data_IF_866942163206
#
_entry.id   IF_866942163206
#
_cell.length_a   1.000
_cell.length_b   1.000
_cell.length_c   1.000
_cell.angle_alpha   90.00
_cell.angle_beta   90.00
_cell.angle_gamma   90.00
#
_symmetry.space_group_name_H-M   'P 1'
#
loop_
_entity.id
_entity.type
_entity.pdbx_description
1 polymer ?
#
# COMPACT_ATOMS: atom_id res chain seq x y z
N UNK A 1 -38.54 -31.03 -8.70
CA UNK A 1 -38.72 -31.64 -10.06
C UNK A 1 -39.80 -33.33 -10.19
N UNK A 2 -39.85 -33.23 -8.10
CA UNK A 2 -40.97 -34.37 -7.56
C UNK A 2 -42.51 -33.73 -7.69
N UNK A 3 -42.71 -32.55 -7.75
CA UNK A 3 -44.18 -32.08 -7.97
C UNK A 3 -44.28 -32.00 -8.97
N UNK A 4 -44.39 -32.21 -10.16
CA UNK A 4 -44.32 -31.91 -11.54
C UNK A 4 -45.16 -30.44 -12.07
N UNK A 5 -44.75 -29.35 -11.03
CA UNK A 5 -44.69 -28.22 -11.24
C UNK A 5 -43.97 -27.80 -12.46
N UNK A 6 -44.41 -26.76 -13.79
CA UNK A 6 -43.49 -26.25 -14.50
C UNK A 6 -42.68 -25.27 -14.26
N UNK A 7 -41.47 -25.56 -14.05
CA UNK A 7 -40.54 -24.51 -13.37
C UNK A 7 -40.27 -23.47 -14.45
N UNK A 8 -40.63 -22.12 -14.75
CA UNK A 8 -40.80 -21.09 -15.13
C UNK A 8 -38.89 -21.11 -15.31
N UNK A 9 -38.19 -20.48 -16.68
CA UNK A 9 -37.17 -20.64 -17.23
C UNK A 9 -36.68 -19.09 -16.44
N UNK A 10 -35.09 -19.07 -15.67
CA UNK A 10 -35.14 -17.49 -15.24
C UNK A 10 -35.10 -17.04 -17.07
N UNK A 11 -35.19 -15.37 -16.31
CA UNK A 11 -34.92 -14.23 -17.61
C UNK A 11 -33.59 -13.79 -17.64
N UNK A 12 -33.14 -13.53 -18.59
CA UNK A 12 -31.19 -13.37 -18.99
C UNK A 12 -31.14 -12.09 -17.64
N UNK A 13 -32.28 -11.07 -17.38
CA UNK A 13 -32.42 -10.38 -16.49
C UNK A 13 -31.71 -10.94 -15.15
N UNK A 14 -32.43 -12.14 -14.61
CA UNK A 14 -32.33 -12.61 -13.24
C UNK A 14 -30.70 -13.48 -13.14
N UNK A 15 -30.23 -14.26 -14.52
CA UNK A 15 -28.69 -14.73 -14.65
C UNK A 15 -28.04 -13.68 -14.64
N UNK A 16 -28.45 -12.35 -15.08
CA UNK A 16 -26.98 -11.28 -15.20
C UNK A 16 -27.09 -10.93 -13.35
N UNK A 17 -28.35 -10.79 -12.79
CA UNK A 17 -28.51 -10.60 -11.12
C UNK A 17 -27.68 -11.49 -10.43
N UNK A 18 -27.63 -13.01 -10.64
CA UNK A 18 -27.26 -14.09 -9.97
C UNK A 18 -25.72 -14.14 -10.44
N UNK A 19 -25.34 -13.43 -11.54
CA UNK A 19 -23.70 -13.71 -11.92
C UNK A 19 -23.02 -12.46 -11.29
N UNK A 20 -23.86 -11.56 -11.42
CA UNK A 20 -23.21 -10.35 -10.44
C UNK A 20 -23.78 -10.03 -9.08
N UNK A 21 -24.51 -11.14 -8.32
CA UNK A 21 -24.35 -11.09 -6.81
C UNK A 21 -23.53 -11.53 -6.35
N UNK A 22 -23.05 -11.13 -5.13
CA UNK A 22 -21.67 -11.17 -4.11
C UNK A 22 -22.27 -12.18 -3.02
N UNK A 23 -21.40 -13.21 -3.16
CA UNK A 23 -21.83 -14.18 -2.32
C UNK A 23 -21.42 -13.88 -1.02
N UNK A 24 -22.47 -14.65 0.20
CA UNK A 24 -22.24 -14.23 1.70
C UNK A 24 -21.27 -14.44 1.77
N UNK A 25 -20.54 -13.42 2.86
CA UNK A 25 -19.43 -13.62 3.67
C UNK A 25 -19.52 -13.17 5.23
N UNK A 26 -18.54 -13.54 5.38
CA UNK A 26 -18.03 -13.25 7.27
C UNK A 26 -17.14 -12.44 7.35
N UNK A 27 -17.71 -11.37 8.16
CA UNK A 27 -16.31 -10.25 8.33
C UNK A 27 -16.07 -10.38 9.95
N UNK A 28 -14.85 -10.99 10.67
CA UNK A 28 -13.91 -10.88 11.82
C UNK A 28 -13.30 -9.75 12.37
N UNK A 29 -13.88 -8.89 13.06
CA UNK A 29 -13.66 -7.58 13.63
C UNK A 29 -12.44 -7.57 14.33
N UNK A 30 -11.19 -7.23 14.42
CA UNK A 30 -10.55 -7.52 15.58
C UNK A 30 -10.00 -6.18 16.11
N UNK A 31 -10.29 -5.46 17.11
CA UNK A 31 -10.25 -4.24 18.37
C UNK A 31 -9.83 -4.62 19.42
N UNK A 32 -8.40 -3.54 19.29
CA UNK A 32 -7.73 -3.30 20.94
C UNK A 32 -8.65 -2.88 21.68
N UNK A 33 -8.30 -3.10 23.51
CA UNK A 33 -8.94 -2.57 24.26
C UNK A 33 -9.83 -1.08 24.34
N UNK A 34 -9.26 -0.25 23.25
CA UNK A 34 -8.85 1.16 23.33
C UNK A 34 -10.70 1.47 22.12
N UNK A 35 -10.73 0.00 21.20
CA UNK A 35 -11.96 -0.08 20.53
C UNK A 35 -11.15 0.26 19.33
N UNK A 36 -9.99 0.45 18.60
CA UNK A 36 -9.51 0.48 17.68
C UNK A 36 -9.31 -0.44 16.98
N UNK A 37 -9.59 -0.62 15.36
CA UNK A 37 -9.85 -1.45 14.37
C UNK A 37 -8.43 -2.25 14.51
N UNK A 38 -7.96 -3.19 14.75
CA UNK A 38 -6.44 -4.15 14.65
C UNK A 38 -6.74 -4.54 12.81
N UNK A 39 -7.61 -5.57 12.69
CA UNK A 39 -7.56 -6.23 11.87
C UNK A 39 -8.86 -6.80 11.55
N UNK A 40 -9.35 -7.19 10.13
CA UNK A 40 -10.42 -7.34 9.23
C UNK A 40 -9.81 -8.78 8.84
N UNK A 41 -11.00 -9.87 9.11
CA UNK A 41 -10.41 -11.37 8.08
C UNK A 41 -11.74 -11.55 8.00
N UNK A 42 -11.80 -11.99 6.75
CA UNK A 42 -13.19 -12.62 5.70
C UNK A 42 -12.61 -14.12 5.58
N UNK A 43 -14.09 -14.69 5.90
CA UNK A 43 -14.00 -15.95 5.55
C UNK A 43 -15.93 -16.19 4.67
N UNK A 44 -15.41 -17.04 3.56
CA UNK A 44 -17.03 -17.44 2.96
C UNK A 44 -17.71 -18.08 4.32
N UNK A 45 -19.10 -17.72 4.30
CA UNK A 45 -20.07 -18.13 5.32
C UNK A 45 -20.20 -19.98 4.90
N UNK A 46 -20.78 -20.86 5.24
CA UNK A 46 -20.14 -22.39 5.66
C UNK A 46 -21.40 -22.90 6.71
N UNK A 47 -21.84 -23.37 5.81
CA UNK A 47 -22.73 -24.71 7.45
C UNK A 47 -21.89 -25.38 8.11
N UNK A 48 -22.26 -25.52 9.50
CA UNK A 48 -21.13 -26.07 10.60
C UNK A 48 -20.12 -25.67 10.60
N UNK A 49 -18.97 -25.88 11.71
CA UNK A 49 -18.25 -25.98 12.40
C UNK A 49 -17.32 -24.45 11.66
N UNK A 50 -17.06 -23.29 11.73
CA UNK A 50 -16.22 -22.92 10.97
C UNK A 50 -14.74 -22.15 11.91
N UNK A 51 -13.40 -22.80 11.54
CA UNK A 51 -12.29 -22.19 11.83
C UNK A 51 -12.00 -21.29 11.31
N UNK A 52 -11.58 -20.04 11.86
CA UNK A 52 -10.58 -18.57 11.25
C UNK A 52 -8.98 -18.50 12.47
N UNK A 53 -8.19 -18.44 11.77
CA UNK A 53 -6.69 -18.21 12.05
C UNK A 53 -6.83 -16.74 11.82
N UNK A 54 -6.32 -16.35 13.01
CA UNK A 54 -5.40 -14.76 12.95
C UNK A 54 -3.81 -15.24 13.39
N UNK A 55 -3.28 -14.28 12.53
CA UNK A 55 -2.04 -14.43 12.47
C UNK A 55 -1.03 -12.99 13.82
N UNK A 56 -1.89 -12.94 14.45
CA UNK A 56 -1.42 -11.83 15.35
C UNK A 56 -0.39 -10.58 15.02
N UNK A 57 -1.48 -10.33 13.36
CA UNK A 57 -0.48 -9.07 12.45
C UNK A 57 -1.72 -7.94 13.13
N UNK A 58 -1.35 -6.81 12.87
CA UNK A 58 -2.14 -5.79 12.13
C UNK A 58 -2.27 -5.60 10.62
N UNK A 59 -3.48 -4.62 10.45
CA UNK A 59 -3.44 -3.95 9.00
C UNK A 59 -1.88 -3.53 8.46
N UNK A 60 -1.33 -3.89 7.25
CA UNK A 60 -0.28 -3.06 7.04
C UNK A 60 -0.38 -1.81 6.21
N UNK A 61 0.68 -0.40 7.14
CA UNK A 61 0.83 0.95 6.93
C UNK A 61 0.93 1.07 5.57
N UNK A 62 1.01 0.22 4.47
CA UNK A 62 1.14 0.68 3.21
C UNK A 62 0.20 0.33 2.16
N UNK A 63 0.14 1.24 1.42
CA UNK A 63 -0.67 1.14 0.55
C UNK A 63 -1.10 0.00 -0.07
N UNK A 64 -2.86 0.28 -0.57
CA UNK A 64 -3.47 -0.86 -1.02
C UNK A 64 -2.68 -1.14 -2.34
N UNK A 65 -2.32 -2.25 -2.38
CA UNK A 65 -1.57 -2.86 -3.58
C UNK A 65 -2.77 -3.42 -4.63
N UNK A 66 -2.44 -3.96 -5.92
CA UNK A 66 -3.65 -4.82 -6.80
C UNK A 66 -3.33 -6.04 -6.25
N UNK A 67 -2.56 -6.75 -5.31
CA UNK A 67 -3.20 -8.17 -4.64
C UNK A 67 -3.73 -7.73 -3.23
N UNK A 68 -3.69 -6.95 -2.39
CA UNK A 68 -4.84 -6.35 -1.30
C UNK A 68 -6.39 -6.02 -2.32
N UNK A 69 -6.19 -5.85 -3.45
CA UNK A 69 -7.23 -5.15 -3.81
C UNK A 69 -8.12 -6.63 -4.27
N UNK A 70 -7.22 -7.75 -4.79
CA UNK A 70 -7.96 -9.17 -5.52
C UNK A 70 -8.28 -9.46 -4.06
N UNK A 71 -8.01 -9.29 -3.07
CA UNK A 71 -8.15 -10.46 -1.35
C UNK A 71 -9.19 -9.55 -1.10
N UNK A 72 -9.45 -7.97 -0.76
CA UNK A 72 -10.78 -7.34 -0.52
C UNK A 72 -10.01 -6.44 0.77
N UNK A 73 -9.07 -6.68 0.93
CA UNK A 73 -8.50 -6.28 2.62
C UNK A 73 -6.67 -6.06 2.57
N UNK A 74 -6.35 -4.90 3.08
CA UNK A 74 -4.40 -4.63 3.22
C UNK A 74 -4.32 -5.81 3.73
N UNK A 75 -3.24 -6.03 3.23
CA UNK A 75 -1.98 -7.24 3.97
C UNK A 75 -1.84 -6.62 5.28
N UNK A 76 -1.00 -8.23 5.63
CA UNK A 76 -0.68 -8.08 7.14
C UNK A 76 0.54 -7.05 7.20
N UNK A 77 0.74 -6.30 9.01
CA UNK A 77 1.59 -5.23 9.13
C UNK A 77 2.43 -6.41 10.65
N UNK A 78 2.75 -5.09 11.40
CA UNK A 78 3.76 -5.56 12.25
C UNK A 78 3.00 -6.65 13.28
N UNK A 79 3.11 -7.63 14.10
CA UNK A 79 2.56 -8.20 15.00
C UNK A 79 2.10 -7.14 16.52
N UNK A 80 1.21 -7.48 17.03
CA UNK A 80 0.03 -6.77 18.39
C UNK A 80 1.18 -6.84 19.02
N UNK A 81 0.79 -6.02 20.14
CA UNK A 81 1.29 -6.36 21.37
C UNK A 81 1.16 -7.42 21.87
N UNK A 82 1.33 -7.79 23.12
CA UNK A 82 0.57 -8.45 24.11
C UNK A 82 -0.39 -7.77 24.57
N UNK A 83 -1.41 -8.45 25.22
CA UNK A 83 -2.54 -7.42 25.51
C UNK A 83 -3.96 -8.01 25.04
N UNK A 84 -5.40 -6.98 26.03
CA UNK A 84 -6.35 -7.70 25.70
C UNK A 84 -7.01 -7.23 24.06
N UNK A 85 -7.57 -8.29 23.63
CA UNK A 85 -8.06 -7.97 22.38
C UNK A 85 -10.14 -8.24 22.13
N UNK A 86 -10.99 -7.96 21.47
CA UNK A 86 -12.10 -8.12 20.98
C UNK A 86 -12.34 -8.90 19.75
N UNK A 87 -12.56 -9.74 19.01
CA UNK A 87 -13.57 -10.20 18.41
C UNK A 87 -14.73 -9.81 18.29
N UNK A 88 -15.82 -9.12 16.87
CA UNK A 88 -16.96 -9.20 16.39
C UNK A 88 -16.96 -9.76 15.32
N UNK A 89 -17.91 -10.74 14.79
CA UNK A 89 -18.64 -11.10 13.77
C UNK A 89 -19.60 -10.65 13.24
N UNK A 90 -19.32 -10.13 11.59
CA UNK A 90 -20.89 -9.99 11.01
C UNK A 90 -20.51 -10.72 9.89
N UNK A 91 -22.21 -11.23 8.90
CA UNK A 91 -22.37 -11.21 7.84
C UNK A 91 -22.93 -10.05 6.99
N UNK A 92 -22.59 -10.62 5.68
CA UNK A 92 -22.15 -9.25 4.93
C UNK A 92 -23.15 -10.22 3.60
N UNK A 93 -24.45 -9.10 3.44
CA UNK A 93 -25.23 -10.01 2.43
C UNK A 93 -25.71 -8.77 1.46
N UNK A 94 -25.24 -8.96 -0.04
CA UNK A 94 -25.47 -7.67 -0.77
C UNK A 94 -25.03 -6.38 -0.70
N UNK A 95 -24.36 -6.55 0.25
CA UNK A 95 -23.02 -5.60 0.42
C UNK A 95 -23.62 -4.53 2.13
N UNK A 96 -24.49 -5.40 2.38
CA UNK A 96 -24.86 -5.04 4.17
C UNK A 96 -23.96 -5.59 4.94
N UNK A 97 -23.27 -4.91 5.63
CA UNK A 97 -22.82 -5.76 7.19
C UNK A 97 -23.77 -5.75 8.01
N UNK A 98 -24.44 -6.88 9.10
CA UNK A 98 -25.10 -7.06 10.05
C UNK A 98 -24.02 -7.76 11.01
N UNK A 99 -23.47 -7.29 11.92
CA UNK A 99 -23.27 -8.09 13.24
C UNK A 99 -24.34 -9.32 13.64
N UNK A 100 -23.48 -10.05 14.08
CA UNK A 100 -24.10 -11.40 14.51
C UNK A 100 -23.55 -11.97 15.47
N UNK A 101 -22.17 -11.73 16.24
CA UNK A 101 -21.88 -12.45 17.56
C UNK A 101 -20.74 -11.17 18.27
N UNK A 102 -20.72 -11.40 18.80
CA UNK A 102 -19.66 -10.41 19.91
C UNK A 102 -19.91 -9.01 20.26
N UNK A 103 -18.81 -8.25 21.08
CA UNK A 103 -17.42 -8.64 21.11
C UNK A 103 -17.87 -10.05 22.11
N UNK A 104 -16.30 -10.64 21.41
CA UNK A 104 -15.75 -11.76 22.43
C UNK A 104 -14.57 -11.04 22.66
N UNK A 105 -13.82 -11.19 24.13
CA UNK A 105 -12.81 -10.51 24.87
C UNK A 105 -11.75 -11.92 24.78
N UNK A 106 -10.33 -11.50 24.49
CA UNK A 106 -9.27 -12.99 24.19
C UNK A 106 -8.15 -11.88 24.83
N UNK A 107 -6.91 -12.70 25.28
CA UNK A 107 -5.63 -12.04 25.53
C UNK A 107 -4.72 -13.12 24.85
N UNK A 108 -3.92 -11.91 24.53
CA UNK A 108 -2.72 -12.20 24.23
C UNK A 108 -1.75 -11.97 24.68
N UNK A 109 -0.69 -13.34 24.87
CA UNK A 109 0.36 -13.44 25.50
C UNK A 109 2.04 -13.88 24.80
N UNK A 110 3.08 -12.94 25.49
CA UNK A 110 4.13 -13.27 24.83
C UNK A 110 4.59 -15.35 25.15
N UNK A 111 5.53 -15.81 24.04
CA UNK A 111 5.91 -17.41 24.38
C UNK A 111 7.03 -16.71 25.45
N UNK A 112 7.33 -17.66 26.47
CA UNK A 112 8.08 -17.31 27.34
C UNK A 112 9.50 -17.62 27.49
N UNK A 113 9.90 -18.00 26.00
CA UNK A 113 11.40 -18.27 25.85
C UNK A 113 12.03 -17.24 25.22
N UNK A 114 11.91 -15.43 25.63
CA UNK A 114 12.79 -15.02 24.71
C UNK A 114 13.83 -14.86 25.14
N UNK A 115 14.93 -15.00 24.69
CA UNK A 115 15.99 -14.59 25.12
C UNK A 115 16.85 -13.12 25.35
N UNK A 116 16.05 -12.18 24.63
CA UNK A 116 16.55 -10.86 25.00
C UNK A 116 15.24 -9.83 24.96
N UNK A 117 13.74 -10.19 25.97
CA UNK A 117 12.48 -9.64 25.27
C UNK A 117 13.09 -7.83 25.81
N UNK A 118 12.25 -7.14 24.95
CA UNK A 118 12.32 -5.63 24.82
C UNK A 118 11.63 -5.59 26.80
N UNK A 119 12.60 -4.50 26.92
CA UNK A 119 11.85 -3.93 28.64
C UNK A 119 10.24 -3.87 28.33
N UNK A 120 10.07 -2.74 26.96
CA UNK A 120 9.13 -1.80 26.86
C UNK A 120 8.68 -2.57 25.59
N UNK A 121 7.29 -3.23 25.72
CA UNK A 121 6.77 -4.04 24.50
C UNK A 121 6.14 -3.02 23.75
N UNK A 122 5.29 -1.98 24.69
CA UNK A 122 4.30 -0.81 23.69
C UNK A 122 5.07 -0.17 22.93
N UNK A 123 6.71 0.30 23.56
CA UNK A 123 7.47 0.92 22.71
C UNK A 123 8.02 0.17 21.54
N UNK A 124 8.57 -0.95 21.57
CA UNK A 124 8.86 -1.67 20.28
C UNK A 124 7.89 -1.94 19.04
N UNK A 125 6.40 -2.14 19.65
CA UNK A 125 5.31 -1.90 18.76
C UNK A 125 5.08 -0.32 18.08
N UNK A 126 5.11 0.69 18.93
CA UNK A 126 5.19 1.78 18.56
C UNK A 126 6.12 1.96 17.64
N UNK A 127 7.54 1.37 17.49
CA UNK A 127 8.71 1.54 16.62
C UNK A 127 8.24 1.21 15.55
N UNK A 128 8.29 -0.07 15.39
CA UNK A 128 7.66 -1.43 14.38
C UNK A 128 6.71 -0.24 13.52
N UNK A 129 5.62 0.50 13.84
CA UNK A 129 5.02 1.02 13.65
C UNK A 129 5.17 2.10 12.62
N UNK A 130 5.76 2.87 12.99
CA UNK A 130 6.66 4.11 12.83
C UNK A 130 7.61 3.80 11.48
N UNK A 131 8.30 2.41 11.44
CA UNK A 131 8.79 2.13 10.42
C UNK A 131 8.11 1.74 9.46
N UNK A 132 6.76 0.87 9.75
CA UNK A 132 6.00 0.21 8.43
C UNK A 132 5.23 1.78 8.00
N UNK A 133 4.92 2.77 8.76
CA UNK A 133 4.43 4.07 8.32
C UNK A 133 5.53 4.47 6.87
N UNK A 134 6.46 4.79 7.39
CA UNK A 134 7.96 5.06 6.53
C UNK A 134 8.07 4.42 5.46
N UNK A 135 8.10 2.65 5.50
CA UNK A 135 8.09 1.90 4.35
C UNK A 135 6.77 1.89 3.46
N UNK A 136 6.13 2.58 3.93
CA UNK A 136 4.54 2.66 3.25
C UNK A 136 5.02 3.55 2.25
N UNK A 137 5.30 5.14 2.80
CA UNK A 137 5.33 6.42 1.88
C UNK A 137 6.65 6.23 1.19
N UNK A 138 7.94 5.03 1.40
CA UNK A 138 8.54 5.08 0.15
C UNK A 138 8.08 4.39 -1.01
N UNK A 139 7.16 3.11 -0.62
CA UNK A 139 6.35 2.52 -1.24
C UNK A 139 5.55 3.59 -2.42
N UNK A 140 4.83 4.17 -1.82
CA UNK A 140 3.56 5.14 -2.25
C UNK A 140 4.62 6.00 -3.44
N UNK A 141 6.00 6.96 -3.05
CA UNK A 141 6.76 7.63 -4.04
C UNK A 141 6.99 6.40 -4.78
N UNK A 142 7.55 5.15 -4.73
CA UNK A 142 8.36 4.51 -5.61
C UNK A 142 7.51 4.08 -7.14
N UNK A 143 6.30 3.67 -6.54
CA UNK A 143 4.65 3.54 -7.23
C UNK A 143 4.59 4.97 -8.14
N UNK A 144 4.55 6.30 -7.31
CA UNK A 144 4.32 7.29 -8.51
C UNK A 144 5.31 7.85 -9.19
N UNK A 145 6.54 7.66 -8.81
CA UNK A 145 7.71 7.65 -9.46
C UNK A 145 8.08 7.19 -11.13
N UNK A 146 7.63 5.47 -10.61
CA UNK A 146 7.40 4.85 -11.85
C UNK A 146 6.23 5.24 -12.67
N UNK A 147 5.08 5.41 -12.46
CA UNK A 147 4.04 5.50 -12.97
C UNK A 147 4.23 7.11 -13.90
N UNK A 148 4.91 8.08 -12.87
CA UNK A 148 5.55 9.37 -14.07
C UNK A 148 6.61 8.81 -14.92
N UNK A 149 7.49 8.11 -14.72
CA UNK A 149 8.85 7.98 -15.81
C UNK A 149 7.87 7.14 -17.27
N UNK A 150 6.93 6.60 -16.98
CA UNK A 150 5.94 5.70 -17.84
C UNK A 150 5.16 6.82 -18.86
N UNK A 151 4.51 7.55 -18.10
CA UNK A 151 4.01 9.12 -18.89
C UNK A 151 4.61 9.97 -18.82
N UNK A 152 6.03 10.19 -18.79
CA UNK A 152 6.85 10.93 -19.54
C UNK A 152 7.20 10.46 -20.72
N UNK A 153 7.18 9.26 -20.64
CA UNK A 153 7.83 8.05 -22.25
C UNK A 153 6.60 8.30 -23.00
N UNK A 154 5.54 7.99 -22.32
CA UNK A 154 4.16 8.46 -23.50
C UNK A 154 4.27 9.64 -23.89
N UNK A 155 4.15 10.63 -23.50
CA UNK A 155 4.50 12.03 -23.74
C UNK A 155 5.40 12.70 -24.81
N UNK A 156 6.80 12.14 -24.66
CA UNK A 156 7.43 11.70 -25.82
C UNK A 156 7.26 11.12 -26.92
N UNK A 157 6.22 10.32 -27.08
CA UNK A 157 5.79 9.95 -28.41
C UNK A 157 4.90 10.66 -29.00
N UNK A 158 3.85 10.94 -27.96
CA UNK A 158 3.37 11.74 -28.24
C UNK A 158 3.59 13.50 -28.84
N UNK A 159 4.44 13.66 -28.06
CA UNK A 159 5.44 14.59 -28.86
C UNK A 159 5.89 14.30 -30.19
N UNK A 160 6.64 13.62 -30.73
CA UNK A 160 6.88 13.04 -32.03
C UNK A 160 5.88 13.52 -33.11
N UNK A 161 4.46 12.68 -32.39
CA UNK A 161 3.51 12.96 -33.21
C UNK A 161 3.17 14.28 -33.73
N UNK A 162 3.89 15.50 -32.93
CA UNK A 162 3.54 16.92 -33.95
C UNK A 162 4.10 17.39 -34.66
N UNK A 163 2.78 17.86 -35.87
CA UNK A 163 3.45 18.28 -37.27
C UNK A 163 4.45 19.72 -37.17
N UNK A 164 4.61 20.60 -36.33
CA UNK A 164 4.81 21.41 -36.02
C UNK A 164 6.79 21.54 -34.98
N UNK A 165 7.25 22.27 -35.38
CA UNK A 165 8.84 22.03 -34.54
C UNK A 165 8.58 21.80 -32.79
N UNK A 166 8.84 20.61 -32.19
CA UNK A 166 8.60 20.03 -31.09
C UNK A 166 9.83 20.10 -30.31
N UNK A 167 10.76 20.60 -30.60
CA UNK A 167 12.53 20.75 -29.75
C UNK A 167 12.56 20.98 -28.49
N UNK A 168 11.29 22.09 -28.22
CA UNK A 168 11.49 22.60 -26.94
C UNK A 168 10.59 21.56 -26.07
N UNK A 169 9.45 21.02 -26.34
CA UNK A 169 8.71 20.27 -26.02
C UNK A 169 9.39 18.81 -25.38
N UNK A 170 10.21 18.26 -26.40
CA UNK A 170 11.09 16.98 -25.92
C UNK A 170 12.24 17.33 -24.89
N UNK A 171 12.74 18.46 -25.15
CA UNK A 171 14.15 18.84 -24.04
C UNK A 171 13.14 19.38 -22.64
N UNK A 172 12.13 19.80 -22.60
CA UNK A 172 11.29 19.99 -20.97
C UNK A 172 10.79 18.68 -20.80
N UNK A 173 11.03 17.26 -21.38
CA UNK A 173 10.44 16.37 -21.15
C UNK A 173 11.71 15.57 -20.79
N UNK A 174 12.66 15.77 -21.07
CA UNK A 174 14.01 15.21 -21.15
C UNK A 174 14.33 16.03 -19.51
N UNK A 175 14.12 17.20 -19.55
CA UNK A 175 14.82 18.12 -18.20
C UNK A 175 13.51 17.30 -17.17
N UNK A 176 12.32 16.90 -17.19
CA UNK A 176 11.32 16.41 -16.00
C UNK A 176 11.96 14.80 -16.38
N UNK A 177 12.38 14.32 -16.72
CA UNK A 177 12.66 12.65 -16.91
C UNK A 177 14.03 12.68 -16.02
N UNK A 178 15.13 13.46 -16.40
CA UNK A 178 15.84 13.61 -15.16
C UNK A 178 16.02 14.05 -13.72
N UNK A 179 15.23 14.60 -13.46
CA UNK A 179 14.24 15.48 -12.49
C UNK A 179 13.75 14.25 -11.72
N UNK A 180 13.05 13.11 -12.18
CA UNK A 180 12.35 12.03 -11.72
C UNK A 180 13.40 11.10 -11.60
N UNK A 181 14.39 11.03 -11.92
CA UNK A 181 15.84 10.24 -11.90
C UNK A 181 16.89 10.62 -10.62
N UNK A 182 16.51 11.79 -10.56
CA UNK A 182 17.36 11.88 -9.53
C UNK A 182 16.37 11.81 -7.93
N UNK A 183 15.44 12.28 -8.28
CA UNK A 183 14.28 11.89 -6.94
C UNK A 183 14.38 10.25 -6.53
N UNK A 184 14.80 9.55 -7.67
CA UNK A 184 14.90 8.43 -7.49
C UNK A 184 15.97 7.39 -7.01
N UNK A 185 16.95 8.23 -7.49
CA UNK A 185 18.37 8.31 -6.78
C UNK A 185 19.20 8.73 -5.14
N UNK A 186 17.88 9.64 -4.76
CA UNK A 186 18.15 10.06 -3.40
C UNK A 186 17.02 8.96 -2.63
N UNK A 187 16.14 9.20 -3.16
CA UNK A 187 15.18 7.85 -2.69
C UNK A 187 15.60 6.24 -2.02
N UNK A 188 16.22 5.59 -3.07
CA UNK A 188 16.73 4.06 -3.93
C UNK A 188 18.15 3.88 -3.81
N UNK A 189 19.14 5.08 -3.94
CA UNK A 189 20.20 4.73 -4.21
C UNK A 189 20.72 4.65 -5.46
N UNK A 190 21.79 5.12 -6.14
CA UNK A 190 22.28 5.08 -7.59
C UNK A 190 22.73 3.38 -7.67
N UNK A 191 22.28 3.08 -8.58
CA UNK A 191 22.40 1.42 -8.73
C UNK A 191 23.85 1.72 -9.59
N UNK A 192 24.32 2.57 -10.31
CA UNK A 192 25.64 1.98 -11.19
C UNK A 192 26.44 2.53 -10.29
N UNK A 193 26.37 3.43 -9.26
CA UNK A 193 27.84 3.69 -8.38
C UNK A 193 27.69 2.45 -7.66
N UNK A 194 26.83 1.90 -7.15
CA UNK A 194 26.76 0.56 -6.67
C UNK A 194 27.61 -0.82 -7.39
N UNK A 195 27.46 -0.86 -8.76
CA UNK A 195 28.33 -1.58 -9.59
C UNK A 195 29.51 -1.09 -9.60
N UNK A 196 29.79 0.11 -9.81
CA UNK A 196 31.04 0.27 -9.73
C UNK A 196 31.93 0.10 -8.84
N UNK A 197 31.12 -0.51 -7.48
CA UNK A 197 32.04 0.05 -5.98
C UNK A 197 32.39 1.75 -5.80
N UNK A 198 31.57 2.49 -5.73
CA UNK A 198 31.38 3.67 -5.69
C UNK A 198 31.06 4.00 -4.55
N UNK A 199 31.67 4.20 -3.11
CA UNK A 199 31.44 4.62 -1.79
C UNK A 199 30.39 5.85 -2.00
N UNK A 200 28.89 5.73 -1.80
CA UNK A 200 27.97 6.84 -1.48
C UNK A 200 27.64 6.70 0.11
N UNK A 201 26.96 7.81 0.62
CA UNK A 201 25.99 7.94 1.34
C UNK A 201 25.18 6.70 1.52
N UNK A 202 23.93 6.05 2.29
CA UNK A 202 23.29 4.98 2.30
C UNK A 202 22.00 6.62 1.79
N UNK A 203 21.14 5.93 0.92
CA UNK A 203 20.11 6.17 0.74
C UNK A 203 18.74 6.20 1.69
N UNK A 204 17.94 6.81 1.47
CA UNK A 204 16.22 7.29 2.48
C UNK A 204 16.06 5.35 2.38
N UNK A 205 15.97 4.82 1.22
CA UNK A 205 15.26 3.23 1.43
C UNK A 205 16.42 2.38 2.40
N UNK A 206 17.60 2.09 2.00
CA UNK A 206 19.28 1.50 3.12
C UNK A 206 18.57 2.00 4.16
N UNK A 207 18.70 3.30 4.94
CA UNK A 207 18.49 3.55 6.02
C UNK A 207 17.45 3.34 7.12
N UNK A 208 15.94 2.94 6.42
CA UNK A 208 14.67 2.78 6.32
C UNK A 208 15.07 0.92 6.32
N UNK A 209 15.30 0.43 5.41
CA UNK A 209 15.48 -1.17 5.63
C UNK A 209 16.65 -1.24 6.74
N UNK A 210 17.57 -0.73 7.05
CA UNK A 210 18.66 -0.76 8.23
C UNK A 210 17.51 -0.63 9.64
N UNK A 211 17.11 0.48 9.58
CA UNK A 211 16.00 0.15 10.89
C UNK A 211 14.99 -0.70 10.59
N UNK A 212 14.72 -1.44 9.80
CA UNK A 212 13.32 -2.31 10.02
C UNK A 212 14.23 -4.00 10.18
N UNK A 213 15.78 -4.10 9.54
CA UNK A 213 15.98 -4.90 10.11
C UNK A 213 16.39 -5.95 11.53
N UNK A 214 15.23 -7.04 11.53
CA UNK A 214 15.45 -7.02 12.57
C UNK A 214 14.23 -7.15 13.51
N UNK A 215 14.03 -5.62 13.33
CA UNK A 215 12.77 -5.28 14.34
C UNK A 215 11.55 -5.69 14.18
N UNK A 216 11.08 -5.73 12.73
CA UNK A 216 9.85 -6.18 12.59
C UNK A 216 9.69 -7.31 12.77
N UNK A 217 10.40 -8.53 13.14
CA UNK A 217 10.46 -9.80 13.47
C UNK A 217 10.86 -10.12 14.94
N UNK A 218 11.84 -9.34 15.36
CA UNK A 218 12.27 -9.38 16.75
C UNK A 218 11.02 -8.73 17.89
N UNK A 219 11.38 -9.62 18.86
CA UNK A 219 10.84 -9.38 20.49
C UNK A 219 11.78 -8.59 21.01
N UNK A 220 13.02 -8.06 20.81
CA UNK A 220 14.27 -7.06 20.90
C UNK A 220 13.96 -5.63 21.30
N UNK A 221 14.75 -5.06 21.99
CA UNK A 221 14.12 -3.51 22.20
C UNK A 221 14.98 -2.96 20.71
N UNK A 222 14.26 -2.42 20.13
CA UNK A 222 15.36 -1.54 18.80
C UNK A 222 16.85 -0.96 19.68
N UNK A 223 17.66 -1.06 18.58
CA UNK A 223 19.04 -0.43 19.24
C UNK A 223 18.73 0.76 18.69
N UNK A 224 20.14 1.53 19.63
CA UNK A 224 20.40 2.98 19.00
C UNK A 224 20.96 3.53 17.56
N UNK A 225 21.46 2.72 16.84
CA UNK A 225 21.91 2.53 15.33
C UNK A 225 20.28 2.30 14.43
N UNK A 226 19.61 1.56 15.03
CA UNK A 226 18.21 1.20 14.15
C UNK A 226 17.72 2.80 14.33
N UNK A 227 17.62 3.43 15.34
CA UNK A 227 16.33 4.73 16.02
C UNK A 227 17.04 5.61 14.67
N UNK A 228 18.45 5.60 14.87
CA UNK A 228 19.08 7.01 14.31
C UNK A 228 19.03 6.68 13.05
N UNK A 229 19.09 5.63 12.63
CA UNK A 229 18.79 5.34 10.99
C UNK A 229 17.33 5.70 10.58
N UNK A 230 16.87 5.10 11.36
CA UNK A 230 15.55 5.79 11.37
C UNK A 230 15.08 7.25 11.29
N UNK A 231 15.58 8.20 12.13
CA UNK A 231 15.50 9.58 12.51
C UNK A 231 15.65 10.22 11.19
N UNK A 232 16.95 9.46 10.95
CA UNK A 232 18.01 10.57 9.61
C UNK A 232 16.91 10.53 8.27
N UNK A 233 16.26 8.67 8.06
CA UNK A 233 15.54 8.55 6.89
C UNK A 233 14.38 9.54 7.10
N UNK A 234 13.65 9.59 8.21
CA UNK A 234 12.64 10.72 8.50
C UNK A 234 12.97 11.72 7.82
N UNK A 235 13.97 12.26 8.53
CA UNK A 235 14.41 14.12 8.00
C UNK A 235 14.50 13.84 6.72
N UNK A 236 15.20 12.97 5.88
CA UNK A 236 15.44 12.84 4.45
C UNK A 236 14.12 12.77 3.47
N UNK A 237 13.39 12.44 3.62
CA UNK A 237 12.28 11.70 2.94
C UNK A 237 10.89 13.25 3.05
N UNK A 238 10.64 13.68 3.77
CA UNK A 238 10.06 14.71 3.95
C UNK A 238 9.97 15.63 2.99
N UNK A 239 11.27 16.33 2.67
CA UNK A 239 11.56 17.28 1.76
C UNK A 239 11.70 16.55 0.16
N UNK A 240 12.27 15.21 0.66
CA UNK A 240 11.99 14.84 -1.11
C UNK A 240 10.51 14.49 -1.64
N UNK A 241 9.79 13.98 -0.58
CA UNK A 241 8.02 14.04 -0.42
C UNK A 241 7.36 15.80 -1.42
N UNK A 242 8.03 16.28 -0.70
CA UNK A 242 7.50 17.75 -0.94
C UNK A 242 7.70 18.16 -2.70
N UNK A 243 9.44 17.88 -2.86
CA UNK A 243 9.81 17.99 -3.99
C UNK A 243 9.04 17.17 -5.49
N UNK A 244 8.89 15.74 -5.04
CA UNK A 244 7.78 15.31 -5.98
C UNK A 244 6.45 15.39 -5.99
N UNK A 245 5.65 16.23 -4.91
CA UNK A 245 4.24 16.63 -4.96
C UNK A 245 4.77 17.68 -5.92
N UNK A 246 5.42 18.90 -5.44
CA UNK A 246 5.37 20.06 -6.54
C UNK A 246 5.65 19.61 -7.82
N UNK A 247 6.86 18.70 -7.88
CA UNK A 247 6.70 18.32 -9.40
C UNK A 247 5.67 17.78 -10.56
N UNK A 248 5.09 16.84 -9.42
CA UNK A 248 3.65 16.44 -10.18
C UNK A 248 2.52 17.22 -10.34
N UNK A 249 2.49 18.75 -9.15
CA UNK A 249 1.30 19.24 -9.08
C UNK A 249 1.28 20.55 -10.24
N UNK A 250 2.78 20.81 -10.69
CA UNK A 250 3.05 22.08 -11.19
C UNK A 250 4.04 21.33 -12.63
N UNK A 251 4.34 20.75 -13.21
CA UNK A 251 5.66 20.49 -13.88
C UNK A 251 5.05 19.66 -14.72
N UNK A 252 4.48 18.62 -14.34
CA UNK A 252 3.53 17.42 -15.21
C UNK A 252 2.41 17.92 -15.64
N UNK A 253 1.49 19.24 -14.84
CA UNK A 253 0.20 19.42 -15.45
C UNK A 253 0.30 20.67 -16.74
N UNK A 254 2.09 21.30 -16.62
CA UNK A 254 2.12 22.24 -17.60
C UNK A 254 2.47 21.60 -18.79
N UNK A 255 3.36 20.76 -18.57
CA UNK A 255 3.66 19.23 -19.86
C UNK A 255 2.71 18.68 -20.35
N UNK A 256 1.41 18.47 -19.44
CA UNK A 256 0.11 18.07 -20.36
C UNK A 256 -0.63 19.32 -20.95
N UNK A 257 -0.64 20.39 -20.59
CA UNK A 257 -1.00 21.79 -21.13
C UNK A 257 -0.18 21.82 -22.27
N UNK A 258 0.84 22.01 -22.43
CA UNK A 258 1.75 22.45 -23.53
C UNK A 258 1.03 21.38 -24.57
N UNK A 259 1.55 19.68 -24.39
CA UNK A 259 1.19 19.04 -25.16
C UNK A 259 -0.99 19.20 -26.03
N UNK A 260 -1.72 19.56 -24.83
CA UNK A 260 -2.67 19.82 -25.35
C UNK A 260 -2.76 21.16 -26.30
N UNK A 261 -1.99 21.95 -26.43
CA UNK A 261 -2.29 23.18 -27.04
C UNK A 261 -1.50 22.99 -28.54
N UNK A 262 -0.43 22.41 -28.52
CA UNK A 262 0.30 21.54 -29.35
C UNK A 262 -0.32 20.87 -30.57
N UNK A 263 -1.79 19.96 -30.09
CA UNK A 263 -2.04 19.34 -30.80
C UNK A 263 -1.40 17.94 -30.78
N UNK A 264 -1.11 17.48 -30.32
CA UNK A 264 0.04 16.19 -29.82
C UNK A 264 -1.53 14.84 -29.44
N UNK A 265 -0.94 14.02 -30.55
CA UNK A 265 -1.74 12.82 -29.91
C UNK A 265 -2.02 12.23 -28.45
N UNK A 266 -3.89 11.76 -28.30
CA UNK A 266 -4.06 11.91 -27.03
C UNK A 266 -2.84 10.63 -26.44
N UNK A 267 -2.47 10.72 -24.89
CA UNK A 267 -2.42 9.65 -23.86
C UNK A 267 -2.93 9.02 -23.17
N UNK A 268 -2.73 7.76 -22.57
CA UNK A 268 -3.61 7.20 -21.75
C UNK A 268 -4.20 8.24 -20.54
N UNK A 269 -3.59 9.15 -20.14
CA UNK A 269 -3.42 9.95 -18.92
C UNK A 269 -4.19 11.61 -19.49
N UNK A 270 -4.46 11.51 -20.23
CA UNK A 270 -4.72 12.67 -21.04
C UNK A 270 -6.40 12.51 -21.44
N UNK A 271 -7.01 13.45 -21.25
CA UNK A 271 -8.62 13.45 -21.11
C UNK A 271 -8.43 13.88 -23.30
N UNK A 272 -9.42 13.11 -23.36
CA UNK A 272 -9.83 13.99 -25.22
C UNK A 272 -10.68 15.14 -24.78
N UNK A 273 -10.52 16.24 -25.22
CA UNK A 273 -11.12 17.51 -25.29
C UNK A 273 -12.73 17.16 -26.01
#
# INVERSE_FOLDING_TARGET
RNEGKDVSYPSFEDFQKEKEEKKPHLIFTISDKSGNIIRRLSKPARAGVNRLTWDYKMFSAGPINDSDAKKGFPSSGAYVAPGEYTVTMSKVIDGLSTNIAGPVSFRTKTLSDVTLPANNRRELSAFQEQIGRLQSVIRTMNTRLNNTSKELGQMRAAAQGIKNDNSKILMGIDLAQEKITIIQRKLNGDWLAYRLDVDLPPSISDRVNRAAYGVLSSSSAPTTTQREAYNIANSELEPLQKELNSFLDNDMKRMIDILNRSGAPYTTNRKSN
#
